data_IF_965896015662
#
_entry.id   IF_965896015662
#
_cell.length_a   1.000
_cell.length_b   1.000
_cell.length_c   1.000
_cell.angle_alpha   90.00
_cell.angle_beta   90.00
_cell.angle_gamma   90.00
#
_symmetry.space_group_name_H-M   'P 1'
#
loop_
_entity.id
_entity.type
_entity.pdbx_description
1 polymer ?
#
# COMPACT_ATOMS: atom_id res chain seq x y z
N UNK A 1 -7.70 27.11 3.11
CA UNK A 1 -7.17 26.35 2.25
C UNK A 1 -6.17 25.86 2.72
N UNK A 2 -6.62 24.48 3.24
CA UNK A 2 -5.18 23.43 3.36
C UNK A 2 -4.56 22.99 2.35
N UNK A 3 -3.14 22.23 2.82
CA UNK A 3 -2.15 21.85 1.60
C UNK A 3 -2.91 20.81 0.89
N UNK A 4 -3.53 19.86 1.58
CA UNK A 4 -4.71 18.55 0.80
C UNK A 4 -5.69 19.40 -0.03
N UNK A 5 -6.40 20.54 0.48
CA UNK A 5 -7.38 20.80 -0.52
C UNK A 5 -6.57 21.68 -1.44
N UNK A 6 -5.50 22.10 -1.87
CA UNK A 6 -4.96 22.54 -2.85
C UNK A 6 -4.34 21.25 -3.49
N UNK A 7 -4.45 20.17 -3.17
CA UNK A 7 -4.02 19.22 -3.99
C UNK A 7 -5.02 18.51 -4.81
N UNK A 8 -5.99 18.33 -3.71
CA UNK A 8 -7.44 18.28 -4.41
C UNK A 8 -8.20 18.67 -5.58
N UNK A 9 -7.62 19.94 -5.41
CA UNK A 9 -7.91 21.04 -6.79
C UNK A 9 -7.17 20.58 -7.83
N UNK A 10 -6.50 20.19 -7.96
CA UNK A 10 -5.59 19.93 -9.10
C UNK A 10 -6.15 19.26 -10.43
N UNK A 11 -6.52 19.43 -11.46
CA UNK A 11 -6.81 19.33 -12.80
C UNK A 11 -6.98 17.81 -12.98
N UNK A 12 -5.60 17.10 -13.43
CA UNK A 12 -5.39 15.60 -13.22
C UNK A 12 -5.08 14.70 -11.73
N UNK A 13 -6.11 13.55 -11.85
CA UNK A 13 -5.87 13.15 -10.85
C UNK A 13 -4.69 12.51 -10.77
N UNK A 14 -3.59 12.21 -10.88
CA UNK A 14 -2.54 11.65 -10.67
C UNK A 14 -1.68 13.11 -9.92
N UNK A 15 -1.44 13.96 -10.40
CA UNK A 15 -1.26 15.31 -9.73
C UNK A 15 -1.94 15.30 -8.15
N UNK A 16 -3.35 15.04 -8.51
CA UNK A 16 -3.85 14.95 -7.12
C UNK A 16 -3.23 14.23 -5.86
N UNK A 17 -3.17 12.83 -6.07
CA UNK A 17 -2.16 11.89 -5.72
C UNK A 17 -0.72 12.54 -5.02
N UNK A 18 0.06 12.55 -6.33
CA UNK A 18 1.11 12.95 -6.03
C UNK A 18 1.26 14.08 -5.09
N UNK A 19 0.59 15.15 -5.22
CA UNK A 19 0.95 16.48 -3.82
C UNK A 19 0.54 15.74 -2.87
N UNK A 20 -0.96 15.14 -2.61
CA UNK A 20 -1.34 14.38 -1.64
C UNK A 20 0.04 13.47 -0.86
N UNK A 21 0.63 12.70 -1.40
CA UNK A 21 1.68 12.29 -1.47
C UNK A 21 2.94 12.81 -0.58
N UNK A 22 3.50 13.83 -1.33
CA UNK A 22 4.51 14.65 -0.43
C UNK A 22 3.88 15.40 0.68
N UNK A 23 2.67 16.31 0.47
CA UNK A 23 1.70 16.54 2.04
C UNK A 23 2.24 15.60 3.14
N UNK A 24 1.84 14.16 3.07
CA UNK A 24 1.90 13.38 3.91
C UNK A 24 3.43 12.70 4.30
N UNK A 25 4.03 12.89 3.09
CA UNK A 25 5.63 11.93 3.57
C UNK A 25 6.36 13.24 4.70
N UNK A 26 6.59 14.71 3.66
CA UNK A 26 6.84 15.68 4.91
C UNK A 26 6.42 15.41 5.99
N UNK A 27 4.96 15.30 5.97
CA UNK A 27 4.61 15.59 7.18
C UNK A 27 5.01 14.23 8.86
N UNK A 28 4.92 13.05 7.74
CA UNK A 28 5.53 11.95 8.38
C UNK A 28 7.18 12.15 9.01
N UNK A 29 8.50 13.16 8.10
CA UNK A 29 9.39 13.57 8.53
C UNK A 29 9.32 14.52 9.71
N UNK A 30 7.93 15.46 9.99
CA UNK A 30 8.04 16.18 10.96
C UNK A 30 7.87 14.71 12.44
N UNK A 31 7.17 14.36 12.33
CA UNK A 31 6.67 13.89 13.12
C UNK A 31 7.31 12.02 13.58
N UNK A 32 8.63 12.01 12.68
CA UNK A 32 9.75 10.91 12.71
C UNK A 32 9.18 9.92 12.16
N UNK A 33 7.87 9.19 11.98
CA UNK A 33 7.69 8.47 11.57
C UNK A 33 6.36 8.42 11.16
N UNK A 34 5.72 7.63 9.89
CA UNK A 34 4.32 7.88 9.32
C UNK A 34 3.84 7.15 10.25
N UNK A 35 3.67 6.02 11.33
CA UNK A 35 2.80 5.77 12.06
C UNK A 35 2.48 6.72 12.94
N UNK A 36 2.47 7.98 12.90
CA UNK A 36 2.24 8.84 13.90
C UNK A 36 1.35 9.77 13.07
N UNK A 37 1.07 9.54 11.83
CA UNK A 37 -0.07 10.06 11.11
C UNK A 37 -1.50 9.36 11.76
N UNK A 38 -2.62 10.03 10.89
CA UNK A 38 -3.83 9.57 11.55
C UNK A 38 -3.71 8.48 10.56
N UNK A 39 -4.77 7.70 11.13
CA UNK A 39 -5.05 5.94 10.85
C UNK A 39 -5.45 6.42 9.03
N UNK A 40 -6.66 7.45 8.51
CA UNK A 40 -6.40 7.46 7.06
C UNK A 40 -5.27 8.32 6.32
N UNK A 41 -4.72 9.26 7.51
CA UNK A 41 -3.40 9.57 6.35
C UNK A 41 -2.38 8.04 6.00
N UNK A 42 -2.11 7.25 7.20
CA UNK A 42 -1.93 6.23 7.21
C UNK A 42 -2.03 5.41 5.82
N UNK A 43 -2.96 4.80 6.14
CA UNK A 43 -3.97 4.14 4.78
C UNK A 43 -3.05 4.83 3.31
N UNK A 44 -3.66 6.02 3.16
CA UNK A 44 -2.68 6.42 1.99
C UNK A 44 -1.30 6.04 1.73
N UNK A 45 -0.12 6.43 2.62
CA UNK A 45 0.98 5.65 2.93
C UNK A 45 1.05 4.08 2.49
N UNK A 46 0.42 3.24 3.45
CA UNK A 46 0.16 1.64 3.00
C UNK A 46 0.18 1.35 1.74
N UNK A 47 -0.57 2.35 0.90
CA UNK A 47 -0.97 2.30 -0.78
C UNK A 47 0.04 2.54 -1.25
N UNK A 48 1.26 3.61 -1.28
CA UNK A 48 2.21 4.17 -1.72
C UNK A 48 3.01 3.50 -1.21
N UNK A 49 3.29 2.68 -0.53
CA UNK A 49 4.63 2.09 -0.33
C UNK A 49 4.52 0.79 -1.17
N UNK A 50 3.26 0.23 -1.20
CA UNK A 50 3.00 -1.11 -2.22
C UNK A 50 2.92 -0.77 -3.14
N UNK A 51 2.60 0.39 -3.89
CA UNK A 51 2.19 1.21 -5.22
C UNK A 51 3.75 0.53 -5.86
N UNK A 52 4.76 1.75 -4.74
CA UNK A 52 6.26 1.88 -5.32
C UNK A 52 6.83 0.43 -5.69
N UNK A 53 6.60 -0.41 -4.47
CA UNK A 53 7.69 -1.83 -4.38
C UNK A 53 6.97 -2.64 -5.21
N UNK A 54 6.14 -2.52 -5.65
CA UNK A 54 5.25 -3.40 -7.06
C UNK A 54 5.87 -3.08 -7.93
N UNK A 55 5.61 -1.78 -8.41
CA UNK A 55 6.78 -1.34 -9.78
C UNK A 55 7.86 -1.86 -9.65
N UNK A 56 8.94 -1.45 -8.97
CA UNK A 56 10.47 -1.77 -8.97
C UNK A 56 10.63 -3.02 -8.68
N UNK A 57 9.74 -4.18 -7.88
CA UNK A 57 10.71 -5.30 -7.42
C UNK A 57 9.61 -6.39 -7.61
N UNK A 58 7.90 -6.27 -7.52
CA UNK A 58 7.15 -7.01 -7.90
C UNK A 58 6.57 -7.50 -6.42
N UNK A 59 5.52 -8.85 -6.32
CA UNK A 59 5.46 -9.27 -5.16
C UNK A 59 6.62 -9.99 -4.12
N UNK A 60 7.47 -10.48 -4.70
CA UNK A 60 8.41 -11.01 -4.21
C UNK A 60 9.44 -9.95 -3.49
N UNK A 61 9.78 -8.63 -4.35
CA UNK A 61 10.58 -7.66 -3.56
C UNK A 61 10.10 -7.03 -2.56
N UNK A 62 8.32 -6.90 -2.76
CA UNK A 62 7.70 -6.27 -1.67
C UNK A 62 7.62 -7.08 -0.30
N UNK A 63 7.49 -8.19 -0.37
CA UNK A 63 7.13 -9.26 0.63
C UNK A 63 8.77 -9.59 1.48
N UNK A 64 10.02 -9.70 0.80
CA UNK A 64 11.39 -9.88 0.49
C UNK A 64 11.92 -8.43 1.29
N UNK A 65 11.53 -8.03 0.93
CA UNK A 65 12.59 -6.26 1.95
C UNK A 65 11.74 -5.68 2.80
N UNK A 66 12.02 -4.64 3.21
CA UNK A 66 11.47 -3.81 4.06
C UNK A 66 9.71 -3.30 4.68
N UNK A 67 9.26 -3.12 3.57
CA UNK A 67 8.02 -3.04 3.45
C UNK A 67 6.99 -4.07 3.35
N UNK A 68 7.50 -5.49 3.69
CA UNK A 68 6.69 -6.74 3.88
C UNK A 68 6.16 -6.81 5.45
N UNK A 69 6.91 -5.34 6.12
CA UNK A 69 6.68 -5.38 7.85
C UNK A 69 5.02 -5.12 7.55
N UNK A 70 4.23 -4.33 6.50
CA UNK A 70 3.11 -3.55 6.47
C UNK A 70 2.43 -4.55 5.75
N UNK A 71 2.04 -5.47 5.61
CA UNK A 71 1.63 -6.53 4.95
C UNK A 71 0.38 -6.59 4.63
N UNK A 72 -0.04 -6.94 6.12
CA UNK A 72 -1.19 -6.75 6.64
C UNK A 72 -1.99 -5.46 6.68
N UNK A 73 -1.48 -4.76 6.75
CA UNK A 73 -1.59 -2.89 7.23
C UNK A 73 -1.90 -2.61 5.59
N UNK A 74 -1.25 -3.05 4.57
CA UNK A 74 -1.52 -2.87 3.18
C UNK A 74 -2.95 -3.52 3.02
N UNK A 75 -3.07 -4.51 3.11
CA UNK A 75 -4.11 -5.15 2.61
C UNK A 75 -5.59 -4.29 3.75
N UNK A 76 -5.15 -4.06 4.81
CA UNK A 76 -6.29 -3.56 5.34
C UNK A 76 -6.32 -2.27 4.44
N UNK A 77 -5.78 -1.18 4.11
CA UNK A 77 -5.16 -0.33 3.41
C UNK A 77 -6.19 0.19 2.07
N UNK A 78 -6.18 -1.37 1.24
CA UNK A 78 -6.99 -1.81 -0.01
C UNK A 78 -9.01 -2.07 0.77
N UNK A 79 -9.04 -2.59 1.70
CA UNK A 79 -10.04 -2.77 1.91
C UNK A 79 -11.18 -1.40 2.69
N UNK A 80 -9.88 -0.33 3.29
CA UNK A 80 -10.90 0.69 3.84
C UNK A 80 -10.75 1.33 2.58
N UNK A 81 -10.09 1.69 1.03
CA UNK A 81 -10.43 2.43 0.09
C UNK A 81 -11.76 1.69 -0.50
N UNK A 82 -11.81 0.53 -0.34
CA UNK A 82 -13.07 -0.44 -0.90
C UNK A 82 -12.26 -0.72 -2.31
N UNK A 83 -11.20 -1.10 -2.48
CA UNK A 83 -9.84 -1.77 -3.89
C UNK A 83 -10.17 -3.52 -3.60
N UNK A 84 -11.34 -3.75 -3.78
CA UNK A 84 -11.92 -4.89 -3.19
C UNK A 84 -10.92 -6.24 -4.46
N UNK A 85 -10.73 -5.88 -5.40
CA UNK A 85 -9.80 -6.85 -6.32
C UNK A 85 -8.81 -6.91 -5.99
N UNK A 86 -7.57 -5.56 -5.42
CA UNK A 86 -6.41 -5.60 -5.26
C UNK A 86 -6.40 -5.93 -3.47
N UNK A 87 -7.32 -5.90 -2.98
CA UNK A 87 -7.55 -6.52 -1.93
C UNK A 87 -7.31 -8.23 -1.55
N UNK A 88 -8.34 -8.55 -2.46
CA UNK A 88 -8.30 -9.80 -2.74
C UNK A 88 -6.98 -10.49 -3.64
N UNK A 89 -6.19 -10.18 -4.09
CA UNK A 89 -5.12 -10.22 -4.64
C UNK A 89 -3.75 -10.07 -4.00
N UNK A 90 -3.90 -9.29 -3.17
CA UNK A 90 -2.89 -9.15 -1.92
C UNK A 90 -3.23 -9.95 -0.68
N UNK A 91 -4.45 -10.54 -0.40
CA UNK A 91 -4.75 -11.46 0.55
C UNK A 91 -4.27 -12.99 0.40
N UNK A 92 -4.44 -12.97 -1.20
CA UNK A 92 -4.11 -14.45 -1.76
C UNK A 92 -2.86 -14.77 -1.39
N UNK A 93 -1.93 -13.48 -2.02
CA UNK A 93 -0.37 -13.63 -1.75
C UNK A 93 -0.19 -13.86 -0.56
N UNK A 94 -0.81 -12.72 0.70
CA UNK A 94 -0.04 -13.36 1.80
C UNK A 94 -0.45 -14.92 2.56
N UNK A 95 -1.83 -15.17 1.72
CA UNK A 95 -2.01 -16.68 2.53
C UNK A 95 -0.67 -17.66 1.84
N UNK A 96 0.18 -17.51 0.66
CA UNK A 96 1.44 -18.32 0.30
C UNK A 96 2.60 -18.73 1.80
N UNK A 97 2.26 -17.64 2.95
CA UNK A 97 3.02 -18.10 3.71
C UNK A 97 2.70 -19.11 4.48
N UNK A 98 3.37 -20.22 5.33
CA UNK A 98 3.17 -21.14 5.93
C UNK A 98 2.94 -20.39 7.40
N UNK A 99 3.27 -19.35 7.85
CA UNK A 99 2.92 -19.00 9.19
C UNK A 99 1.87 -17.85 9.17
N UNK A 100 1.33 -17.54 9.42
CA UNK A 100 0.71 -16.43 9.68
C UNK A 100 0.09 -15.98 11.04
N UNK A 101 0.20 -14.64 11.30
CA UNK A 101 0.64 -13.39 10.60
C UNK A 101 1.89 -13.62 10.23
N UNK A 102 2.73 -13.00 9.05
CA UNK A 102 3.23 -12.77 8.53
C UNK A 102 4.60 -11.76 9.74
N UNK A 103 5.53 -12.80 9.33
CA UNK A 103 6.33 -11.55 10.38
C UNK A 103 6.85 -10.39 9.90
N UNK A 104 7.22 -9.64 10.67
CA UNK A 104 7.35 -8.24 10.86
C UNK A 104 8.96 -8.43 10.58
N UNK A 105 9.37 -8.84 11.56
CA UNK A 105 11.24 -8.96 11.61
C UNK A 105 11.34 -9.35 10.14
N UNK A 106 12.51 -8.99 9.52
CA UNK A 106 12.85 -9.06 7.85
C UNK A 106 13.33 -10.27 7.97
N UNK A 107 14.34 -10.41 8.76
CA UNK A 107 15.18 -11.92 9.27
C UNK A 107 14.23 -12.95 8.86
N UNK A 108 13.46 -13.06 9.89
CA UNK A 108 12.76 -14.10 10.22
C UNK A 108 11.35 -14.19 9.11
N UNK A 109 11.21 -13.18 8.57
CA UNK A 109 10.13 -12.88 7.03
C UNK A 109 10.92 -13.81 5.98
N UNK A 110 12.01 -13.40 5.85
CA UNK A 110 13.15 -13.81 4.66
C UNK A 110 13.06 -15.42 4.84
N UNK A 111 13.36 -15.48 6.34
CA UNK A 111 13.67 -17.16 6.59
C UNK A 111 12.37 -18.05 5.69
N UNK A 112 11.30 -17.62 6.29
CA UNK A 112 9.90 -17.86 5.76
C UNK A 112 9.74 -18.18 3.85
N UNK A 113 10.28 -17.04 3.13
CA UNK A 113 10.07 -17.12 1.94
C UNK A 113 11.52 -17.84 1.16
N UNK A 114 12.41 -18.00 1.93
CA UNK A 114 13.31 -19.12 1.46
C UNK A 114 13.00 -20.60 1.50
N UNK A 115 12.14 -21.18 2.02
CA UNK A 115 11.86 -21.87 2.05
C UNK A 115 10.17 -22.55 1.48
N UNK A 116 9.45 -21.55 0.76
CA UNK A 116 8.59 -21.52 -0.18
C UNK A 116 9.27 -22.55 -1.54
N UNK A 117 8.21 -23.09 -2.07
CA UNK A 117 8.55 -23.65 -3.11
C UNK A 117 8.50 -22.91 -4.43
N UNK A 118 9.00 -23.84 -5.16
CA UNK A 118 9.33 -23.06 -6.73
C UNK A 118 7.34 -22.56 -7.08
N UNK A 119 6.72 -23.27 -7.05
CA UNK A 119 5.41 -23.15 -7.00
C UNK A 119 4.30 -22.14 -6.73
N UNK A 120 5.00 -21.88 -5.12
CA UNK A 120 4.25 -21.01 -4.57
C UNK A 120 4.96 -19.56 -5.07
N UNK A 121 5.93 -19.52 -5.10
CA UNK A 121 6.42 -18.31 -6.19
C UNK A 121 6.43 -18.20 -7.34
N UNK A 122 5.26 -18.96 -7.96
CA UNK A 122 4.82 -19.13 -9.72
C UNK A 122 3.45 -18.04 -9.18
N UNK A 123 2.85 -18.34 -8.28
CA UNK A 123 1.50 -17.80 -7.88
C UNK A 123 1.79 -16.50 -8.04
N UNK A 124 2.70 -16.18 -6.79
CA UNK A 124 3.05 -14.86 -6.67
C UNK A 124 3.05 -13.77 -7.93
N UNK A 125 4.43 -14.16 -8.97
CA UNK A 125 4.47 -13.91 -10.10
C UNK A 125 2.74 -13.89 -11.20
N UNK A 126 1.59 -15.11 -10.79
CA UNK A 126 0.78 -14.72 -11.60
C UNK A 126 -0.33 -13.51 -10.65
N UNK A 127 -0.32 -13.15 -9.90
CA UNK A 127 -1.30 -12.49 -8.93
C UNK A 127 -0.65 -11.09 -9.11
N UNK A 128 1.20 -11.02 -9.65
CA UNK A 128 1.38 -9.41 -10.61
C UNK A 128 0.90 -9.31 -11.22
N UNK A 129 0.26 -10.52 -12.19
CA UNK A 129 -0.14 -9.87 -13.84
C UNK A 129 -1.34 -9.92 -13.43
N UNK A 130 -2.46 -10.37 -12.22
CA UNK A 130 -2.99 -9.87 -11.98
C UNK A 130 -3.57 -8.23 -11.97
N UNK A 131 -2.71 -8.25 -10.69
CA UNK A 131 -2.53 -6.54 -10.49
C UNK A 131 -2.43 -5.51 -11.66
N UNK A 132 -1.51 -5.89 -12.42
CA UNK A 132 -1.72 -5.16 -13.47
C UNK A 132 -2.90 -5.14 -14.78
N UNK A 133 -3.58 -5.90 -14.55
CA UNK A 133 -4.14 -6.49 -15.35
C UNK A 133 -5.53 -6.03 -14.98
N UNK A 134 -5.37 -5.41 -13.46
CA UNK A 134 -6.74 -5.15 -12.55
C UNK A 134 -6.99 -3.94 -13.87
N UNK A 135 -8.34 -3.40 -13.85
CA UNK A 135 -9.01 -2.52 -14.33
C UNK A 135 -9.55 -1.03 -12.98
N UNK A 136 -9.12 -1.65 -11.90
CA UNK A 136 -9.74 -0.70 -10.50
C UNK A 136 -8.48 0.14 -10.62
N UNK A 137 -9.85 1.52 -10.54
CA UNK A 137 -8.75 2.60 -10.57
C UNK A 137 -8.67 3.56 -9.13
N UNK A 138 -7.37 2.92 -8.74
CA UNK A 138 -7.25 3.41 -7.25
C UNK A 138 -6.81 4.51 -7.25
N UNK A 139 -5.90 5.41 -8.11
CA UNK A 139 -6.20 6.82 -8.07
C UNK A 139 -7.37 7.31 -7.88
N UNK A 140 -8.17 6.85 -7.97
CA UNK A 140 -10.09 7.75 -7.82
C UNK A 140 -10.40 6.99 -6.18
N UNK A 141 -10.03 5.79 -6.06
CA UNK A 141 -10.84 5.35 -4.47
C UNK A 141 -9.82 6.12 -3.89
N UNK A 142 -8.41 6.51 -3.85
CA UNK A 142 -7.56 7.62 -2.67
C UNK A 142 -8.48 8.30 -3.02
N UNK A 143 -8.74 9.09 -3.69
CA UNK A 143 -9.47 10.42 -4.01
C UNK A 143 -10.66 10.39 -3.62
N UNK A 144 -11.45 9.89 -3.39
CA UNK A 144 -12.94 9.47 -2.59
C UNK A 144 -12.47 9.57 -1.38
N UNK A 145 -11.91 8.21 -1.17
CA UNK A 145 -11.47 8.20 0.17
C UNK A 145 -10.69 9.24 1.18
N UNK A 146 -9.72 9.81 0.75
CA UNK A 146 -9.60 11.18 1.02
C UNK A 146 -10.28 12.29 1.54
N UNK A 147 -11.17 12.31 -0.03
CA UNK A 147 -12.62 13.86 -0.04
C UNK A 147 -13.65 13.64 0.98
N UNK A 148 -13.82 12.08 1.59
CA UNK A 148 -14.91 11.25 2.86
C UNK A 148 -14.72 11.72 4.06
N UNK A 149 -12.76 12.07 3.97
CA UNK A 149 -12.34 12.32 5.62
C UNK A 149 -11.07 13.40 5.59
N UNK A 150 -11.53 13.95 5.12
CA UNK A 150 -10.74 15.70 4.87
C UNK A 150 -9.80 16.09 6.40
N UNK A 151 -11.17 16.13 7.25
CA UNK A 151 -10.86 16.26 8.69
C UNK A 151 -9.71 15.56 9.30
N UNK A 152 -9.66 14.41 8.86
CA UNK A 152 -8.17 13.63 9.37
C UNK A 152 -6.99 13.74 8.29
N UNK A 153 -6.87 14.75 7.41
CA UNK A 153 -6.24 14.84 6.69
C UNK A 153 -5.55 16.64 6.97
N UNK A 154 -6.10 17.27 7.83
CA UNK A 154 -5.46 18.44 8.30
C UNK A 154 -4.21 19.10 8.27
N UNK A 155 -3.94 19.54 6.77
CA UNK A 155 -2.83 20.17 6.46
C UNK A 155 -3.29 21.24 5.19
#
# INVERSE_FOLDING_TARGET
>A
MTEIDFALNQIKDTDKIELVGTVLWNKANLVKHFTKLSRPEQTFVFIDIFESEINNNGLFGFFYNSSGEYAHEVLQAFIDIKAHESASIVGRAIRIFKILPIPKVIFDRRREIDQLQKEDLEIWTQLEFELIESKENIIMLLIDYIAARKTNFEY
#
